data_IF_444256629361
#
_entry.id   IF_444256629361
#
_cell.length_a   1.000
_cell.length_b   1.000
_cell.length_c   1.000
_cell.angle_alpha   90.00
_cell.angle_beta   90.00
_cell.angle_gamma   90.00
#
_symmetry.space_group_name_H-M   'P 1'
#
loop_
_entity.id
_entity.type
_entity.pdbx_description
1 polymer ?
#
# COMPACT_ATOMS: atom_id res chain seq x y z
N UNK A 1 26.90 40.23 44.27
CA UNK A 1 26.99 41.30 43.59
C UNK A 1 27.22 41.32 41.57
N UNK A 2 28.60 41.41 41.53
CA UNK A 2 28.86 40.80 40.19
C UNK A 2 28.60 38.67 39.44
N UNK A 3 28.22 38.14 40.43
CA UNK A 3 28.21 36.88 40.10
C UNK A 3 26.55 37.02 39.46
N UNK A 4 25.48 37.77 40.02
CA UNK A 4 24.17 38.03 39.24
C UNK A 4 23.98 38.40 38.37
N UNK A 5 24.95 39.63 37.89
CA UNK A 5 25.09 40.12 36.93
C UNK A 5 25.22 39.28 35.29
N UNK A 6 26.21 37.94 35.63
CA UNK A 6 26.75 36.91 34.83
C UNK A 6 25.63 36.34 34.17
N UNK A 7 24.59 36.17 35.17
CA UNK A 7 23.16 35.04 35.27
C UNK A 7 22.45 35.73 34.09
N UNK A 8 22.66 37.39 33.89
CA UNK A 8 21.40 37.49 33.40
C UNK A 8 21.50 37.79 31.37
N UNK A 9 22.81 37.91 31.22
CA UNK A 9 23.53 38.18 29.90
C UNK A 9 23.62 37.29 28.86
N UNK A 10 22.77 35.61 29.17
CA UNK A 10 22.51 34.70 28.04
C UNK A 10 20.87 34.22 28.15
N UNK A 11 19.63 34.67 28.17
CA UNK A 11 18.52 34.02 28.28
C UNK A 11 18.59 33.51 26.70
N UNK A 12 18.25 32.82 26.88
CA UNK A 12 18.04 31.67 24.99
C UNK A 12 16.52 32.65 25.22
N UNK A 13 16.45 32.88 23.81
CA UNK A 13 15.35 33.50 22.65
C UNK A 13 14.68 32.32 22.26
N UNK A 14 13.20 32.26 22.87
CA UNK A 14 12.32 31.52 22.41
C UNK A 14 11.78 31.73 20.95
N UNK A 15 12.55 31.40 19.72
CA UNK A 15 11.53 31.80 18.58
C UNK A 15 10.85 31.26 18.47
N UNK A 16 10.11 30.23 18.59
CA UNK A 16 8.96 29.04 18.28
C UNK A 16 7.65 30.10 19.21
N UNK A 17 8.26 30.63 20.21
CA UNK A 17 7.27 31.89 21.26
C UNK A 17 6.94 32.81 20.16
N UNK A 18 8.16 33.39 19.72
CA UNK A 18 8.49 35.04 18.67
C UNK A 18 7.19 34.80 17.82
N UNK A 19 7.09 33.35 16.68
CA UNK A 19 6.85 32.80 15.79
C UNK A 19 5.32 33.16 15.65
N UNK A 20 4.48 32.70 17.28
CA UNK A 20 3.04 32.86 17.70
C UNK A 20 2.83 33.98 17.78
N UNK A 21 3.31 34.99 18.27
CA UNK A 21 3.29 36.91 19.25
C UNK A 21 2.68 37.70 17.37
N UNK A 22 3.75 37.46 17.03
CA UNK A 22 3.89 38.37 15.53
C UNK A 22 4.44 37.60 13.69
N UNK A 23 3.48 37.68 13.58
CA UNK A 23 3.85 37.18 11.86
C UNK A 23 5.06 37.51 11.32
N UNK A 24 5.46 38.96 11.87
CA UNK A 24 6.61 39.14 11.81
C UNK A 24 7.89 38.36 11.60
N UNK A 25 7.47 37.51 13.14
CA UNK A 25 8.97 36.41 12.96
C UNK A 25 8.75 35.20 12.29
N UNK A 26 7.56 35.38 11.72
CA UNK A 26 7.85 33.49 10.86
C UNK A 26 8.38 33.36 9.52
N UNK A 27 9.16 34.73 8.90
CA UNK A 27 9.80 35.09 7.81
C UNK A 27 11.28 35.43 8.30
N UNK A 28 11.62 35.48 9.74
CA UNK A 28 12.84 35.59 10.74
C UNK A 28 13.00 34.21 11.21
N UNK A 29 12.11 33.61 11.18
CA UNK A 29 12.38 32.34 11.88
C UNK A 29 11.56 31.70 10.79
N UNK A 30 12.44 31.10 10.02
CA UNK A 30 10.79 29.90 9.11
C UNK A 30 11.07 28.62 9.61
N UNK A 31 9.57 27.96 9.45
CA UNK A 31 9.58 26.83 9.72
C UNK A 31 8.32 26.11 9.13
N UNK A 32 8.78 25.79 7.87
CA UNK A 32 7.24 26.12 6.42
C UNK A 32 7.08 25.04 6.61
N UNK A 33 5.74 24.02 6.51
CA UNK A 33 5.16 22.94 6.91
C UNK A 33 5.59 21.90 8.04
N UNK A 34 6.43 22.32 9.31
CA UNK A 34 7.24 21.82 9.74
C UNK A 34 6.77 22.05 11.43
N UNK A 35 7.18 21.31 12.32
CA UNK A 35 6.88 21.62 13.73
C UNK A 35 8.40 22.32 14.17
N UNK A 36 8.00 23.65 15.25
CA UNK A 36 9.32 24.45 15.97
C UNK A 36 8.95 24.29 17.18
N UNK A 37 10.66 23.82 17.56
CA UNK A 37 11.26 23.32 18.78
C UNK A 37 12.26 24.49 18.87
N UNK A 38 11.99 25.13 20.57
CA UNK A 38 13.54 25.46 20.75
C UNK A 38 14.39 25.01 21.20
N UNK A 39 15.52 25.55 21.27
CA UNK A 39 16.70 24.72 21.13
C UNK A 39 17.82 25.88 21.92
N UNK A 40 18.71 25.50 23.05
CA UNK A 40 19.62 26.53 23.49
C UNK A 40 20.10 27.12 22.44
N UNK A 41 20.28 28.82 22.30
CA UNK A 41 21.24 29.19 21.18
C UNK A 41 20.66 29.15 19.88
N UNK A 42 18.82 28.53 19.46
CA UNK A 42 18.15 29.01 18.55
C UNK A 42 17.16 27.76 18.08
N UNK A 43 17.01 27.63 16.93
CA UNK A 43 15.53 26.47 16.77
C UNK A 43 15.67 25.33 15.63
N UNK A 44 15.04 24.61 15.98
CA UNK A 44 15.16 23.40 15.05
C UNK A 44 13.34 23.29 14.57
N UNK A 45 13.79 23.16 12.94
CA UNK A 45 12.55 22.49 12.18
C UNK A 45 12.16 21.09 12.56
N UNK A 46 11.48 20.21 12.50
CA UNK A 46 11.04 19.18 12.73
C UNK A 46 9.98 18.92 11.93
N UNK A 47 10.18 18.27 11.02
CA UNK A 47 9.19 17.14 9.70
C UNK A 47 8.06 16.62 10.65
N UNK A 48 7.09 16.52 10.54
CA UNK A 48 6.31 15.61 10.74
C UNK A 48 6.37 13.92 9.48
N UNK A 49 5.47 12.81 10.48
CA UNK A 49 5.91 11.53 9.97
C UNK A 49 5.32 11.94 8.43
N UNK A 50 6.00 11.35 7.41
CA UNK A 50 5.70 10.99 5.79
C UNK A 50 6.21 12.77 4.91
N UNK A 51 7.23 13.32 5.32
CA UNK A 51 8.07 14.23 5.41
C UNK A 51 9.44 14.33 5.79
N UNK A 52 10.23 15.21 4.62
CA UNK A 52 11.72 15.08 5.04
C UNK A 52 12.01 16.75 4.68
N UNK A 53 13.19 16.98 5.01
CA UNK A 53 13.68 18.19 4.82
C UNK A 53 13.45 18.87 3.45
N UNK A 54 13.46 19.65 3.03
CA UNK A 54 13.39 20.08 1.38
C UNK A 54 15.24 20.45 1.12
N UNK A 55 16.01 19.94 1.97
CA UNK A 55 17.22 20.66 1.66
C UNK A 55 17.26 21.84 2.54
N UNK A 56 16.36 22.36 2.91
CA UNK A 56 16.90 23.45 4.18
C UNK A 56 16.52 23.49 5.40
N UNK A 57 17.00 24.07 6.66
CA UNK A 57 17.05 23.77 7.69
C UNK A 57 15.73 23.88 8.53
N UNK A 58 15.01 24.47 7.76
CA UNK A 58 13.43 25.28 7.78
C UNK A 58 12.47 24.88 7.19
N UNK A 59 12.48 24.01 6.33
CA UNK A 59 11.68 23.43 5.36
C UNK A 59 11.00 22.25 5.55
N UNK A 60 10.09 21.97 5.10
CA UNK A 60 10.14 20.03 5.48
C UNK A 60 8.89 19.80 4.02
N UNK A 61 9.39 18.74 3.25
CA UNK A 61 8.11 18.64 1.87
C UNK A 61 8.01 16.95 1.89
N UNK A 62 7.10 16.53 1.48
CA UNK A 62 6.44 15.39 1.11
C UNK A 62 7.71 14.27 0.69
N UNK A 63 7.72 13.31 1.77
CA UNK A 63 8.77 12.09 1.59
C UNK A 63 8.59 11.57 0.13
N UNK A 64 7.13 11.35 -0.11
CA UNK A 64 6.66 11.08 -1.55
C UNK A 64 5.83 12.19 -2.07
N UNK A 65 6.21 12.72 -3.51
CA UNK A 65 5.65 13.49 -3.74
C UNK A 65 3.60 12.55 -3.89
N UNK A 66 2.64 13.15 -4.15
CA UNK A 66 1.69 12.35 -4.50
C UNK A 66 1.78 11.95 -5.91
N UNK A 67 2.29 12.43 -6.95
CA UNK A 67 2.38 11.67 -7.91
C UNK A 67 2.91 10.30 -7.52
N UNK A 68 4.12 10.17 -6.75
CA UNK A 68 4.61 8.59 -6.66
C UNK A 68 3.77 7.65 -5.65
N UNK A 69 2.79 7.95 -4.66
CA UNK A 69 1.55 7.75 -4.27
C UNK A 69 0.88 7.18 -5.19
N UNK A 70 0.40 7.82 -6.18
CA UNK A 70 -0.63 7.70 -6.96
C UNK A 70 -0.12 6.68 -8.01
N UNK A 71 0.97 6.67 -8.23
CA UNK A 71 1.36 5.37 -9.35
C UNK A 71 1.72 3.97 -8.39
N UNK A 72 1.61 3.82 -7.35
CA UNK A 72 1.67 2.51 -6.42
C UNK A 72 0.49 2.20 -6.64
N UNK A 73 -0.48 2.91 -6.60
CA UNK A 73 -2.10 2.49 -5.86
C UNK A 73 -2.56 2.16 -7.53
N UNK A 74 -2.19 2.59 -8.23
CA UNK A 74 -2.67 2.37 -9.69
C UNK A 74 -2.10 1.15 -10.81
N UNK A 75 -1.33 0.53 -10.31
CA UNK A 75 -0.20 -0.89 -10.91
C UNK A 75 -1.09 -1.54 -10.04
N UNK A 76 -1.40 -1.60 -9.13
CA UNK A 76 -1.58 -2.63 -8.06
C UNK A 76 -3.04 -3.19 -8.38
N UNK A 77 -4.00 -2.23 -8.41
CA UNK A 77 -5.31 -1.93 -8.89
C UNK A 77 -5.92 -2.73 -9.82
N UNK A 78 -4.97 -2.39 -11.38
CA UNK A 78 -4.77 -2.89 -12.43
C UNK A 78 -4.27 -4.60 -12.49
N UNK A 79 -3.22 -4.93 -12.11
CA UNK A 79 -2.87 -5.97 -12.09
C UNK A 79 -4.22 -7.38 -11.35
N UNK A 80 -4.69 -7.02 -10.22
CA UNK A 80 -5.68 -7.31 -9.43
C UNK A 80 -6.66 -7.48 -10.66
N UNK A 81 -7.29 -6.04 -11.08
CA UNK A 81 -8.44 -6.34 -12.31
C UNK A 81 -7.77 -7.41 -13.29
N UNK A 82 -7.03 -7.19 -14.02
CA UNK A 82 -6.45 -8.72 -14.91
C UNK A 82 -6.50 -9.88 -14.66
N UNK A 83 -6.17 -10.28 -13.06
CA UNK A 83 -5.79 -11.21 -12.85
C UNK A 83 -7.31 -12.10 -12.33
N UNK A 84 -8.34 -11.24 -11.75
CA UNK A 84 -9.52 -11.33 -11.43
C UNK A 84 -10.28 -12.04 -12.93
N UNK A 85 -10.38 -11.11 -13.92
CA UNK A 85 -10.50 -11.46 -15.37
C UNK A 85 -10.07 -12.42 -15.95
N UNK A 86 -9.19 -12.62 -15.69
CA UNK A 86 -8.36 -13.90 -16.79
C UNK A 86 -8.72 -15.40 -15.75
N UNK A 87 -8.86 -15.08 -14.46
CA UNK A 87 -9.10 -16.59 -13.28
C UNK A 87 -10.56 -16.97 -13.67
N UNK A 88 -11.64 -15.63 -13.82
CA UNK A 88 -13.06 -15.40 -14.26
C UNK A 88 -13.05 -16.49 -15.70
N UNK A 89 -12.58 -15.86 -17.07
CA UNK A 89 -12.61 -15.98 -18.35
C UNK A 89 -11.74 -18.12 -18.32
N UNK A 90 -10.63 -18.12 -17.35
CA UNK A 90 -10.42 -19.53 -16.95
C UNK A 90 -11.55 -20.38 -16.96
N UNK A 91 -12.34 -20.14 -15.78
CA UNK A 91 -12.94 -20.96 -15.29
C UNK A 91 -14.14 -21.09 -15.90
N UNK A 92 -14.89 -20.36 -16.81
CA UNK A 92 -15.81 -20.30 -17.43
C UNK A 92 -15.38 -21.02 -18.84
N UNK A 93 -14.27 -21.09 -19.35
CA UNK A 93 -13.58 -21.94 -20.42
C UNK A 93 -13.33 -23.26 -19.74
N UNK A 94 -12.99 -23.19 -19.17
CA UNK A 94 -12.77 -24.92 -18.21
C UNK A 94 -14.22 -25.94 -17.92
N UNK A 95 -15.16 -24.91 -17.64
CA UNK A 95 -16.45 -25.44 -17.63
C UNK A 95 -17.09 -25.22 -18.86
N UNK A 96 -16.95 -25.04 -19.83
CA UNK A 96 -17.50 -24.85 -21.56
C UNK A 96 -16.46 -26.20 -21.84
N UNK A 97 -15.56 -26.51 -21.60
CA UNK A 97 -14.85 -27.16 -22.19
C UNK A 97 -15.30 -28.87 -21.83
N UNK A 98 -15.15 -28.88 -20.09
CA UNK A 98 -15.88 -30.12 -19.90
C UNK A 98 -17.15 -30.34 -20.50
N UNK A 99 -17.91 -29.20 -20.28
CA UNK A 99 -19.50 -29.73 -21.44
C UNK A 99 -19.57 -30.20 -22.25
N UNK A 100 -19.26 -29.07 -23.32
CA UNK A 100 -18.11 -29.94 -24.56
C UNK A 100 -17.98 -30.87 -25.12
N UNK A 101 -17.10 -31.37 -24.33
CA UNK A 101 -16.28 -32.78 -23.65
C UNK A 101 -17.55 -33.65 -23.32
N UNK A 102 -18.37 -33.50 -22.10
CA UNK A 102 -19.14 -34.99 -21.92
C UNK A 102 -20.36 -34.72 -23.05
N UNK A 103 -20.72 -33.83 -23.58
CA UNK A 103 -21.36 -33.51 -24.81
C UNK A 103 -21.09 -34.50 -25.85
N UNK A 104 -19.83 -34.50 -26.16
CA UNK A 104 -19.16 -35.35 -27.34
C UNK A 104 -19.25 -36.35 -27.08
N UNK A 105 -18.93 -37.12 -25.47
CA UNK A 105 -18.05 -38.22 -25.20
C UNK A 105 -20.14 -39.32 -25.25
N UNK A 106 -21.22 -37.93 -24.94
CA UNK A 106 -22.23 -39.44 -25.49
C UNK A 106 -22.64 -39.14 -26.48
N UNK A 107 -22.61 -37.82 -27.39
CA UNK A 107 -22.64 -38.22 -29.16
C UNK A 107 -21.84 -39.43 -29.18
N UNK A 108 -20.68 -39.63 -29.22
CA UNK A 108 -19.45 -40.61 -29.96
C UNK A 108 -20.51 -42.24 -29.11
N UNK A 109 -20.99 -42.29 -28.60
CA UNK A 109 -21.55 -43.61 -28.03
C UNK A 109 -20.62 -43.69 -26.62
N UNK A 110 -20.13 -42.89 -26.13
CA UNK A 110 -19.27 -43.10 -24.51
C UNK A 110 -19.90 -43.80 -23.52
N UNK A 111 -21.25 -43.66 -23.48
CA UNK A 111 -22.21 -44.33 -22.58
C UNK A 111 -22.70 -46.19 -23.53
N UNK A 112 -21.92 -46.77 -23.96
CA UNK A 112 -21.81 -48.02 -24.25
C UNK A 112 -21.16 -48.73 -23.82
N UNK A 113 -19.57 -47.83 -24.02
CA UNK A 113 -18.41 -47.63 -23.28
C UNK A 113 -18.24 -48.13 -21.88
N UNK A 114 -18.90 -47.39 -21.21
CA UNK A 114 -19.21 -47.43 -19.69
C UNK A 114 -20.08 -48.70 -19.43
N UNK A 115 -21.59 -49.09 -20.04
CA UNK A 115 -22.33 -49.82 -19.78
C UNK A 115 -21.52 -51.45 -19.77
N UNK A 116 -20.72 -51.26 -20.71
CA UNK A 116 -20.08 -52.47 -20.88
C UNK A 116 -18.79 -53.21 -20.27
N UNK A 117 -18.53 -51.67 -19.49
CA UNK A 117 -17.40 -51.97 -18.41
C UNK A 117 -18.39 -52.60 -17.22
N UNK A 118 -19.29 -51.82 -16.69
CA UNK A 118 -20.11 -52.13 -15.74
C UNK A 118 -20.91 -53.29 -15.81
N UNK A 119 -20.77 -53.93 -16.87
CA UNK A 119 -21.41 -55.46 -16.55
C UNK A 119 -20.35 -56.09 -16.68
N UNK A 120 -19.21 -56.22 -17.04
CA UNK A 120 -18.24 -56.87 -16.92
C UNK A 120 -17.85 -56.88 -15.87
N UNK A 121 -17.70 -55.65 -14.88
CA UNK A 121 -17.39 -55.65 -13.33
C UNK A 121 -18.47 -56.84 -12.92
N UNK A 122 -20.03 -56.40 -12.85
CA UNK A 122 -21.08 -57.07 -12.32
C UNK A 122 -21.04 -58.65 -12.34
N UNK A 123 -20.52 -58.85 -13.67
CA UNK A 123 -20.56 -60.65 -14.31
C UNK A 123 -19.08 -61.08 -13.21
N UNK A 124 -17.93 -60.33 -12.73
CA UNK A 124 -16.98 -60.54 -12.24
C UNK A 124 -17.47 -60.52 -10.96
N UNK A 125 -18.07 -60.00 -10.74
CA UNK A 125 -18.41 -60.04 -8.77
C UNK A 125 -19.60 -61.15 -8.80
N UNK A 126 -20.23 -61.61 -9.56
CA UNK A 126 -21.50 -62.43 -9.75
C UNK A 126 -20.23 -63.98 -9.52
N UNK A 127 -19.05 -64.19 -10.27
CA UNK A 127 -18.44 -65.38 -10.39
C UNK A 127 -18.05 -65.46 -9.16
N UNK A 128 -17.57 -63.98 -8.00
CA UNK A 128 -16.61 -64.35 -7.07
C UNK A 128 -17.24 -64.59 -6.03
N UNK A 129 -18.74 -64.56 -5.80
CA UNK A 129 -19.39 -64.65 -4.49
C UNK A 129 -20.32 -65.83 -4.59
#
# INVERSE_FOLDING_TARGET
>A
LLNACFLSLSSDVDECALRKQDPKYEDIYPCRKGVCHNTPGGYLCKCKLGKRSDGTNYGCRPLRTTAEQVVIGTSVSAIALMALTCVLAMQIQRKRHKKDKDEYFKQNGGLKLYDEMRSRKVDTIRILT
#
